data_IF_839799441942
#
_entry.id   IF_839799441942
#
_cell.length_a   1.000
_cell.length_b   1.000
_cell.length_c   1.000
_cell.angle_alpha   90.00
_cell.angle_beta   90.00
_cell.angle_gamma   90.00
#
_symmetry.space_group_name_H-M   'P 1'
#
loop_
_entity.id
_entity.type
_entity.pdbx_description
1 polymer ?
#
# COMPACT_ATOMS: atom_id res chain seq x y z
N UNK A 1 -16.20 -8.44 -20.38
CA UNK A 1 -15.75 -8.71 -18.53
C UNK A 1 -17.11 -9.51 -18.28
N UNK A 2 -16.80 -10.52 -17.60
CA UNK A 2 -18.49 -11.18 -16.92
C UNK A 2 -18.91 -10.27 -15.87
N UNK A 3 -19.93 -10.24 -15.51
CA UNK A 3 -20.78 -9.50 -14.38
C UNK A 3 -19.82 -10.06 -12.97
N UNK A 4 -19.11 -10.80 -12.83
CA UNK A 4 -18.88 -11.10 -11.62
C UNK A 4 -17.73 -10.51 -11.22
N UNK A 5 -17.36 -9.81 -12.31
CA UNK A 5 -16.05 -8.86 -12.47
C UNK A 5 -16.04 -7.43 -12.48
N UNK A 6 -17.28 -7.25 -13.07
CA UNK A 6 -17.89 -5.61 -13.39
C UNK A 6 -18.64 -5.29 -11.59
N UNK A 7 -18.56 -6.58 -11.08
CA UNK A 7 -19.32 -5.95 -9.65
C UNK A 7 -18.01 -5.85 -8.49
N UNK A 8 -17.51 -6.50 -8.73
CA UNK A 8 -15.90 -6.34 -7.69
C UNK A 8 -15.53 -5.31 -8.07
N UNK A 9 -14.98 -5.04 -9.28
CA UNK A 9 -14.02 -2.97 -10.08
C UNK A 9 -14.20 -2.37 -9.34
N UNK A 10 -15.85 -1.79 -8.61
CA UNK A 10 -16.13 -0.26 -7.92
C UNK A 10 -15.14 -0.47 -6.60
N UNK A 11 -15.26 -1.55 -5.62
CA UNK A 11 -15.40 -1.52 -4.43
C UNK A 11 -13.68 -1.40 -4.30
N UNK A 12 -12.91 -2.25 -5.21
CA UNK A 12 -11.96 -2.06 -5.40
C UNK A 12 -10.90 -0.81 -5.63
N UNK A 13 -11.80 -0.52 -7.06
CA UNK A 13 -11.08 1.13 -7.05
C UNK A 13 -11.06 1.70 -6.21
N UNK A 14 -12.26 1.98 -5.65
CA UNK A 14 -12.52 3.18 -4.56
C UNK A 14 -12.30 2.91 -3.27
N UNK A 15 -11.87 1.55 -2.83
CA UNK A 15 -10.68 1.59 -2.03
C UNK A 15 -8.79 1.91 -2.08
N UNK A 16 -8.50 1.90 -3.42
CA UNK A 16 -7.26 1.94 -3.73
C UNK A 16 -7.21 3.81 -3.58
N UNK A 17 -8.02 4.04 -3.99
CA UNK A 17 -8.09 5.60 -4.36
C UNK A 17 -8.66 6.74 -3.00
N UNK A 18 -9.11 6.31 -1.94
CA UNK A 18 -9.98 6.70 -0.92
C UNK A 18 -8.03 6.25 0.10
N UNK A 19 -7.22 5.26 -0.07
CA UNK A 19 -6.03 5.02 0.84
C UNK A 19 -5.12 6.26 0.03
N UNK A 20 -5.28 6.49 -1.25
CA UNK A 20 -3.94 7.30 -2.05
C UNK A 20 -4.77 8.50 -1.51
N UNK A 21 -5.69 9.11 -2.05
CA UNK A 21 -5.89 10.66 -1.79
C UNK A 21 -6.64 10.81 -0.77
N UNK A 22 -7.91 9.95 0.01
CA UNK A 22 -7.84 10.69 1.60
C UNK A 22 -7.38 10.52 2.69
N UNK A 23 -6.82 8.96 2.96
CA UNK A 23 -5.96 8.71 4.25
C UNK A 23 -4.42 9.22 3.96
N UNK A 24 -4.00 9.37 2.62
CA UNK A 24 -2.76 9.25 2.79
C UNK A 24 -2.58 10.78 1.70
N UNK A 25 -3.94 11.69 1.56
CA UNK A 25 -3.60 13.07 1.11
C UNK A 25 -3.24 13.19 -0.09
N UNK A 26 -3.05 12.70 -0.99
CA UNK A 26 -2.26 12.52 -2.55
C UNK A 26 -3.04 13.06 -3.33
N UNK A 27 -2.57 13.69 -4.16
CA UNK A 27 -3.74 14.25 -5.71
C UNK A 27 -3.92 13.60 -6.40
N UNK A 28 -4.58 13.36 -7.71
CA UNK A 28 -4.68 12.68 -8.92
C UNK A 28 -4.88 13.72 -9.49
N UNK A 29 -3.57 14.22 -10.62
CA UNK A 29 -3.69 15.12 -11.45
C UNK A 29 -4.25 14.58 -12.45
N UNK A 30 -4.75 13.81 -13.33
CA UNK A 30 -4.75 13.01 -13.99
C UNK A 30 -6.68 13.38 -14.33
N UNK A 31 -7.16 13.26 -13.09
CA UNK A 31 -8.54 13.57 -12.05
C UNK A 31 -9.24 15.05 -11.94
N UNK A 32 -7.83 16.02 -11.57
CA UNK A 32 -7.89 17.18 -11.62
C UNK A 32 -8.29 17.29 -10.18
N UNK A 33 -7.73 16.30 -9.49
CA UNK A 33 -8.32 16.23 -7.95
C UNK A 33 -6.47 16.64 -7.22
N UNK A 34 -6.91 17.92 -6.13
CA UNK A 34 -5.88 18.71 -5.84
C UNK A 34 -5.02 17.45 -4.67
N UNK A 35 -3.68 17.97 -4.15
CA UNK A 35 -3.55 16.94 -3.04
C UNK A 35 -2.00 17.02 -2.90
N UNK A 36 -1.54 16.49 -1.94
CA UNK A 36 0.36 16.18 -1.95
C UNK A 36 0.85 15.91 -3.49
N UNK A 37 2.14 16.55 -3.73
CA UNK A 37 2.70 15.48 -5.09
C UNK A 37 3.48 14.27 -4.35
N UNK A 38 3.30 13.26 -5.52
CA UNK A 38 3.35 12.26 -5.34
C UNK A 38 4.96 11.82 -6.46
N UNK A 39 5.19 12.97 -6.98
CA UNK A 39 6.13 13.04 -7.83
C UNK A 39 7.51 12.15 -7.39
N UNK A 40 7.96 12.72 -6.07
CA UNK A 40 9.24 12.40 -4.96
C UNK A 40 8.96 11.17 -4.05
N UNK A 41 8.22 10.52 -4.29
CA UNK A 41 7.56 9.52 -3.63
C UNK A 41 7.49 8.25 -3.94
N UNK A 42 7.84 7.15 -3.13
CA UNK A 42 7.84 5.91 -3.63
C UNK A 42 6.92 5.04 -2.80
N UNK A 43 5.84 4.54 -3.53
CA UNK A 43 4.63 3.87 -2.95
C UNK A 43 4.98 2.19 -2.77
N UNK A 44 4.70 1.96 -1.28
CA UNK A 44 5.23 0.09 -0.96
C UNK A 44 3.35 -0.12 -1.55
N UNK A 45 2.74 -1.21 -2.15
CA UNK A 45 1.40 -1.78 -2.07
C UNK A 45 2.15 -3.17 -1.65
N UNK A 46 1.29 -3.53 -0.88
CA UNK A 46 1.45 -5.03 -0.07
C UNK A 46 0.05 -5.41 -0.07
N UNK A 47 0.46 -6.84 -1.29
CA UNK A 47 -0.75 -7.53 -1.64
C UNK A 47 -1.09 -7.29 -3.04
N UNK A 48 -0.49 -6.67 -4.13
CA UNK A 48 -0.59 -6.08 -5.29
C UNK A 48 -1.12 -6.94 -6.26
N UNK A 49 -1.43 -8.84 -5.93
CA UNK A 49 -1.74 -9.31 -7.09
C UNK A 49 -3.27 -9.28 -6.26
N UNK A 50 -4.12 -8.37 -5.30
CA UNK A 50 -5.63 -8.59 -5.08
C UNK A 50 -6.21 -7.32 -5.79
N UNK A 51 -7.55 -7.71 -5.80
CA UNK A 51 -8.20 -7.12 -6.28
C UNK A 51 -8.02 -5.39 -6.37
N UNK A 52 -7.94 -4.95 -4.83
CA UNK A 52 -7.75 -4.00 -4.15
C UNK A 52 -5.87 -3.46 -4.78
N UNK A 53 -4.65 -4.25 -4.39
CA UNK A 53 -3.58 -4.19 -5.04
C UNK A 53 -3.58 -3.66 -6.23
N UNK A 54 -4.05 -4.49 -7.71
CA UNK A 54 -3.92 -4.52 -8.35
C UNK A 54 -4.49 -3.24 -9.20
N UNK A 55 -5.52 -2.40 -8.51
CA UNK A 55 -6.48 -1.04 -8.75
C UNK A 55 -5.33 0.34 -8.40
N UNK A 56 -4.78 -0.46 -7.02
CA UNK A 56 -4.21 0.59 -6.16
C UNK A 56 -2.41 0.97 -7.43
N UNK A 57 -2.32 0.04 -7.88
CA UNK A 57 -1.00 0.17 -8.87
C UNK A 57 -1.71 1.50 -9.86
N UNK A 58 -2.46 1.43 -10.77
CA UNK A 58 -3.25 1.88 -11.90
C UNK A 58 -3.49 3.16 -11.33
N UNK A 59 -4.37 3.40 -9.68
CA UNK A 59 -4.26 4.61 -9.41
C UNK A 59 -3.06 5.32 -8.96
N UNK A 60 -2.13 4.71 -8.19
CA UNK A 60 -0.71 5.03 -7.86
C UNK A 60 0.05 5.89 -9.01
N UNK A 61 -0.06 4.87 -9.95
CA UNK A 61 0.74 5.69 -11.15
C UNK A 61 0.29 7.02 -11.62
N UNK A 62 -1.31 6.96 -11.80
CA UNK A 62 -2.28 7.87 -12.01
C UNK A 62 -2.05 9.15 -11.41
N UNK A 63 -1.35 8.71 -9.95
CA UNK A 63 -1.50 10.08 -9.00
C UNK A 63 -0.13 10.51 -9.06
N UNK A 64 1.46 10.09 -10.09
CA UNK A 64 2.33 10.35 -10.19
C UNK A 64 3.27 9.70 -9.24
N UNK A 65 3.20 8.56 -8.27
CA UNK A 65 4.30 7.60 -7.70
C UNK A 65 5.10 7.32 -8.86
N UNK A 66 6.72 7.17 -8.54
CA UNK A 66 7.61 6.54 -9.13
C UNK A 66 8.76 6.62 -7.73
N UNK A 67 9.21 4.99 -7.40
CA UNK A 67 8.71 3.57 -8.26
C UNK A 67 7.82 3.28 -7.07
N UNK A 68 7.17 2.33 -7.80
CA UNK A 68 5.77 1.76 -7.25
C UNK A 68 6.25 0.30 -6.77
N UNK A 69 6.24 -0.06 -5.61
CA UNK A 69 6.67 -1.08 -4.93
C UNK A 69 5.85 -2.16 -4.60
N UNK A 70 5.41 -3.34 -4.70
CA UNK A 70 4.53 -4.23 -4.85
C UNK A 70 5.19 -5.52 -4.13
N UNK A 71 4.44 -6.13 -3.24
CA UNK A 71 4.41 -7.57 -2.75
C UNK A 71 3.32 -8.94 -3.23
N UNK A 72 3.33 -9.35 -3.20
CA UNK A 72 2.89 -10.77 -3.97
C UNK A 72 3.33 -12.47 -4.74
N UNK A 73 3.36 -13.46 -4.72
CA UNK A 73 3.33 -14.51 -4.99
C UNK A 73 4.19 -14.23 -6.30
N UNK A 74 5.54 -15.20 -6.68
CA UNK A 74 6.47 -15.19 -7.27
C UNK A 74 5.43 -15.19 -8.86
N UNK A 75 4.50 -15.94 -8.84
CA UNK A 75 3.58 -16.70 -10.33
C UNK A 75 2.91 -15.14 -10.95
N UNK A 76 2.92 -14.12 -9.99
CA UNK A 76 1.79 -13.08 -9.80
C UNK A 76 3.06 -11.71 -10.44
N UNK A 77 3.99 -12.14 -10.51
CA UNK A 77 5.54 -10.71 -10.45
C UNK A 77 4.93 -9.66 -11.97
N UNK A 78 5.45 -10.64 -12.94
CA UNK A 78 5.41 -10.45 -14.49
C UNK A 78 3.95 -9.69 -14.53
N UNK A 79 2.79 -9.54 -14.37
CA UNK A 79 1.80 -9.18 -14.76
C UNK A 79 1.57 -8.06 -14.11
N UNK A 80 2.26 -8.22 -12.38
CA UNK A 80 2.02 -6.73 -12.03
C UNK A 80 2.99 -6.21 -12.06
N UNK A 81 4.29 -6.52 -12.95
CA UNK A 81 5.24 -5.08 -13.74
C UNK A 81 4.67 -4.52 -14.96
N UNK A 82 3.91 -5.56 -15.56
CA UNK A 82 3.23 -5.08 -16.83
C UNK A 82 2.09 -4.16 -16.68
N UNK A 83 1.66 -4.12 -15.27
CA UNK A 83 0.13 -3.17 -14.69
C UNK A 83 1.17 -1.91 -14.40
N UNK A 84 2.42 -1.63 -14.42
CA UNK A 84 3.28 -0.45 -13.81
C UNK A 84 3.68 -0.76 -12.47
N UNK A 85 3.61 -1.98 -11.72
CA UNK A 85 4.77 -1.87 -10.87
C UNK A 85 6.49 -1.54 -11.04
N UNK A 86 7.04 -0.47 -10.39
CA UNK A 86 8.64 -0.53 -10.84
C UNK A 86 9.53 -1.97 -10.45
N UNK A 87 9.02 -2.51 -9.30
CA UNK A 87 9.08 -3.86 -8.24
C UNK A 87 8.36 -4.35 -7.97
N UNK A 88 8.69 -6.37 -7.84
CA UNK A 88 7.86 -7.08 -7.37
C UNK A 88 8.40 -7.82 -6.44
N UNK A 89 8.17 -7.76 -5.05
CA UNK A 89 8.30 -8.87 -3.87
C UNK A 89 8.19 -9.96 -3.59
N UNK A 90 8.28 -11.17 -3.66
CA UNK A 90 7.64 -12.75 -2.82
C UNK A 90 7.59 -12.17 -1.52
N UNK A 91 6.32 -11.84 -0.89
CA UNK A 91 5.93 -11.64 0.33
C UNK A 91 5.93 -13.01 1.62
N UNK A 92 6.29 -14.16 0.86
CA UNK A 92 6.43 -15.31 1.40
C UNK A 92 8.31 -15.52 2.10
N UNK A 93 8.73 -14.54 1.22
CA UNK A 93 10.58 -14.76 1.22
C UNK A 93 10.83 -14.55 2.53
N UNK A 94 11.63 -15.04 3.24
CA UNK A 94 11.74 -15.07 5.32
C UNK A 94 12.50 -13.37 5.13
N UNK A 95 13.23 -13.00 4.13
CA UNK A 95 14.75 -11.81 3.68
C UNK A 95 13.62 -10.59 2.99
N UNK A 96 12.17 -10.53 2.75
CA UNK A 96 11.47 -9.81 2.25
C UNK A 96 11.54 -8.02 2.58
N UNK A 97 11.88 -8.07 3.71
CA UNK A 97 11.79 -6.76 4.36
C UNK A 97 13.29 -5.85 4.48
N UNK A 98 14.07 -7.05 4.00
CA UNK A 98 15.34 -6.59 3.79
C UNK A 98 15.50 -5.94 2.56
N UNK A 99 15.44 -6.72 1.53
CA UNK A 99 15.00 -6.63 0.15
C UNK A 99 14.18 -5.19 -0.17
N UNK A 100 13.43 -5.14 0.25
CA UNK A 100 12.63 -3.96 0.52
C UNK A 100 13.15 -3.02 0.46
N UNK A 101 13.96 -2.75 1.87
CA UNK A 101 14.58 -1.67 2.81
C UNK A 101 15.88 -1.34 1.80
N UNK A 102 16.38 -2.34 1.10
CA UNK A 102 17.68 -1.94 0.26
C UNK A 102 17.23 -0.98 -1.27
N UNK A 103 15.99 -2.07 -1.72
CA UNK A 103 15.29 -1.43 -2.91
C UNK A 103 15.01 -0.14 -2.47
N UNK A 104 14.33 0.45 -1.24
CA UNK A 104 14.10 1.75 -0.45
C UNK A 104 15.21 2.36 -0.69
N UNK A 105 16.32 2.28 -0.17
CA UNK A 105 17.39 3.36 0.17
C UNK A 105 18.18 3.22 -1.25
N UNK A 106 18.41 2.57 -2.50
CA UNK A 106 19.01 2.66 -3.37
C UNK A 106 18.10 3.92 -4.24
N UNK A 107 16.73 3.97 -4.09
CA UNK A 107 15.95 5.05 -4.81
C UNK A 107 16.11 6.44 -4.12
N UNK A 108 16.42 6.38 -3.57
CA UNK A 108 16.76 7.72 -2.56
C UNK A 108 15.26 8.22 -2.22
N UNK A 109 14.17 8.05 -2.17
CA UNK A 109 12.87 8.59 -2.14
C UNK A 109 12.28 8.40 -1.29
N UNK A 110 11.31 9.21 -0.59
CA UNK A 110 10.44 8.97 0.63
C UNK A 110 9.77 7.98 0.38
N UNK A 111 9.50 7.05 1.50
CA UNK A 111 8.70 5.49 1.08
C UNK A 111 7.44 6.28 1.96
N UNK A 112 6.09 6.17 1.29
CA UNK A 112 4.58 5.94 1.54
C UNK A 112 4.09 4.17 1.72
N UNK A 113 3.18 3.91 2.70
CA UNK A 113 3.08 2.24 2.60
C UNK A 113 1.46 2.71 1.85
N UNK A 114 1.22 2.01 0.99
CA UNK A 114 -0.23 1.53 0.69
C UNK A 114 -0.77 -0.17 0.93
N UNK A 115 -1.71 -0.10 2.33
CA UNK A 115 -1.57 -1.81 2.65
C UNK A 115 -2.96 -1.83 2.60
N UNK A 116 -3.62 -2.54 2.46
CA UNK A 116 -4.77 -3.22 2.31
C UNK A 116 -5.55 -2.60 3.27
N UNK A 117 -6.73 -2.14 3.03
CA UNK A 117 -7.75 -0.88 4.15
C UNK A 117 -7.76 -1.44 5.29
N UNK A 118 -7.66 -2.88 5.75
CA UNK A 118 -8.02 -3.65 7.01
C UNK A 118 -7.15 -2.73 8.35
N UNK A 119 -5.85 -2.07 7.34
CA UNK A 119 -4.86 -1.59 8.34
C UNK A 119 -5.38 0.35 9.13
N UNK A 120 -6.29 0.57 8.78
CA UNK A 120 -7.20 1.82 8.68
C UNK A 120 -7.87 1.34 10.24
N UNK A 121 -8.59 -0.05 10.55
CA UNK A 121 -8.74 -0.26 12.01
C UNK A 121 -8.04 -0.42 13.05
N UNK A 122 -6.59 -0.34 12.32
CA UNK A 122 -5.40 -0.43 13.63
C UNK A 122 -4.87 1.54 13.83
N UNK A 123 -5.14 1.92 12.84
CA UNK A 123 -4.84 3.52 13.27
C UNK A 123 -6.05 4.72 13.47
N UNK A 124 -7.32 4.12 13.54
CA UNK A 124 -8.17 4.14 14.53
C UNK A 124 -8.81 3.30 15.66
N UNK A 125 -8.08 2.21 15.74
CA UNK A 125 -7.68 1.67 16.84
C UNK A 125 -7.19 2.64 18.44
N UNK A 126 -6.52 3.48 17.85
CA UNK A 126 -5.81 4.65 18.87
C UNK A 126 -7.40 5.67 19.38
N UNK A 127 -8.25 5.38 18.36
CA UNK A 127 -9.49 5.84 18.97
C UNK A 127 -10.66 5.64 19.36
N UNK A 128 -11.51 6.04 20.16
CA UNK A 128 -12.28 5.69 21.88
C UNK A 128 -13.10 4.32 21.29
N UNK A 129 -13.49 4.06 19.97
CA UNK A 129 -14.42 3.09 19.81
C UNK A 129 -13.72 1.65 19.86
N UNK A 130 -13.51 1.05 20.61
CA UNK A 130 -12.21 -0.41 21.59
C UNK A 130 -13.50 -1.43 21.39
N UNK A 131 -14.91 -1.25 21.50
CA UNK A 131 -16.19 -1.56 21.90
C UNK A 131 -16.57 -2.72 20.82
N UNK A 132 -16.43 -2.92 19.55
CA UNK A 132 -17.38 -3.31 18.99
C UNK A 132 -16.48 -4.81 17.94
N UNK A 133 -15.82 -5.02 17.70
CA UNK A 133 -15.11 -6.23 17.24
C UNK A 133 -14.22 -7.06 17.84
N UNK A 134 -14.64 -8.49 17.95
CA UNK A 134 -13.68 -9.21 18.59
C UNK A 134 -12.04 -9.85 17.21
N UNK A 135 -11.19 -10.30 17.48
CA UNK A 135 -10.12 -10.32 17.11
C UNK A 135 -9.91 -11.51 16.17
N UNK A 136 -9.28 -11.92 15.04
CA UNK A 136 -8.49 -13.10 15.11
C UNK A 136 -7.12 -12.95 14.70
N UNK A 137 -6.61 -13.97 15.16
CA UNK A 137 -5.18 -13.93 15.69
C UNK A 137 -4.30 -13.88 14.91
N UNK A 138 -4.21 -14.26 13.40
CA UNK A 138 -2.91 -15.34 12.76
C UNK A 138 -1.99 -14.45 12.02
N UNK A 139 -2.18 -13.34 11.61
CA UNK A 139 -2.18 -12.23 10.38
C UNK A 139 -0.83 -11.44 11.04
N UNK A 140 -0.46 -11.10 12.51
CA UNK A 140 -0.32 -9.96 13.48
C UNK A 140 1.12 -10.02 13.44
N UNK A 141 1.99 -11.24 13.81
CA UNK A 141 3.44 -11.57 14.42
C UNK A 141 4.20 -10.51 13.34
N UNK A 142 4.57 -10.86 11.92
CA UNK A 142 5.40 -9.73 11.01
C UNK A 142 5.20 -8.93 11.09
N UNK A 143 4.46 -8.39 11.10
CA UNK A 143 3.36 -6.74 11.12
C UNK A 143 4.26 -5.66 12.37
N UNK A 144 4.28 -6.82 13.82
CA UNK A 144 5.09 -5.73 14.98
C UNK A 144 6.34 -6.08 14.33
N UNK A 145 7.16 -7.06 14.05
CA UNK A 145 8.40 -6.58 13.69
C UNK A 145 8.99 -5.43 12.76
N UNK A 146 8.00 -5.06 11.82
CA UNK A 146 8.25 -4.22 10.92
C UNK A 146 7.73 -2.90 11.73
N UNK A 147 6.89 -2.97 12.23
CA UNK A 147 6.39 -1.27 12.66
C UNK A 147 7.02 -0.74 13.94
N UNK A 148 8.57 -1.88 14.96
CA UNK A 148 9.19 -1.77 15.58
C UNK A 148 10.24 -1.32 14.72
N UNK A 149 11.01 -1.53 13.65
CA UNK A 149 11.69 -1.10 13.38
C UNK A 149 12.13 -0.16 12.23
N UNK A 150 11.01 0.40 11.53
CA UNK A 150 10.79 1.46 10.75
C UNK A 150 10.43 2.98 11.27
N UNK A 151 10.35 2.76 12.81
CA UNK A 151 10.78 4.18 13.73
C UNK A 151 12.03 4.65 13.92
N UNK A 152 12.02 6.10 13.22
CA UNK A 152 13.15 6.81 13.41
C UNK A 152 12.56 7.26 15.13
N UNK A 153 13.61 7.28 15.99
CA UNK A 153 13.28 8.19 17.25
C UNK A 153 12.38 9.55 17.65
N UNK A 154 12.76 10.37 17.17
CA UNK A 154 12.38 11.59 16.80
C UNK A 154 10.89 12.13 16.62
N UNK A 155 9.67 11.39 15.99
CA UNK A 155 8.63 11.01 15.49
C UNK A 155 7.46 11.94 17.27
N UNK A 156 8.18 12.37 18.15
CA UNK A 156 7.31 12.55 19.36
C UNK A 156 7.71 14.03 20.08
N UNK A 157 7.88 14.96 19.46
CA UNK A 157 7.82 16.70 19.82
C UNK A 157 7.09 17.40 18.78
N UNK A 158 5.98 17.88 19.22
CA UNK A 158 4.60 18.82 19.18
C UNK A 158 3.31 17.97 18.57
#
# INVERSE_FOLDING_TARGET
MSEEVAATLPVAVESAAYLILNVNGFGLPAAGIDGQDASSVLILIWGGASGVGAAAIQVAKDAGFEPIFVTASPKNHEPLLKAGASGAFDYNSPTVVEEIRKAVAESGKKLTVATELFALEQQYLGSPLKKQYPRSRESFSTRRRLERSLRPASVWEF
#
